data_IF_763305125699
#
_entry.id   IF_763305125699
#
_cell.length_a   1.000
_cell.length_b   1.000
_cell.length_c   1.000
_cell.angle_alpha   90.00
_cell.angle_beta   90.00
_cell.angle_gamma   90.00
#
_symmetry.space_group_name_H-M   'P 1'
#
loop_
_entity.id
_entity.type
_entity.pdbx_description
1 polymer ?
#
# COMPACT_ATOMS: atom_id res chain seq x y z
N UNK A 1 -9.40 -0.17 2.86
CA UNK A 1 -8.70 0.96 2.68
C UNK A 1 -7.29 -0.40 2.17
N UNK A 2 -6.71 -0.35 1.46
CA UNK A 2 -5.22 -1.53 1.40
C UNK A 2 -4.31 -1.12 2.66
N UNK A 3 -4.30 0.67 3.01
CA UNK A 3 -3.04 1.37 4.33
C UNK A 3 -3.50 2.96 4.21
N UNK A 4 -2.82 3.49 5.14
CA UNK A 4 -3.25 4.61 5.32
C UNK A 4 -2.60 5.84 5.09
N UNK A 5 -1.98 5.88 4.04
CA UNK A 5 -1.33 7.32 2.70
C UNK A 5 -2.41 8.19 3.15
N UNK A 6 -1.96 9.50 2.96
CA UNK A 6 -2.86 10.61 2.71
C UNK A 6 -3.66 10.73 1.42
N UNK A 7 -2.69 10.01 0.54
CA UNK A 7 -3.73 9.84 -1.07
C UNK A 7 -4.94 8.86 -0.94
N UNK A 8 -4.82 8.22 -0.34
CA UNK A 8 -6.39 7.72 -0.04
C UNK A 8 -7.57 8.05 1.19
N UNK A 9 -6.83 9.27 2.05
CA UNK A 9 -7.77 9.84 2.59
C UNK A 9 -8.73 10.35 2.42
N UNK A 10 -8.48 11.45 1.20
CA UNK A 10 -9.41 12.40 1.03
C UNK A 10 -11.16 11.84 0.36
N UNK A 11 -10.89 10.57 -0.51
CA UNK A 11 -11.49 9.90 -1.38
C UNK A 11 -12.26 9.24 0.05
N UNK A 12 -11.56 7.96 1.05
CA UNK A 12 -11.92 7.51 2.41
C UNK A 12 -13.27 8.31 3.18
N UNK A 13 -12.62 9.54 3.46
CA UNK A 13 -13.45 10.21 4.39
C UNK A 13 -15.05 10.75 3.26
N UNK A 14 -14.86 11.11 2.18
CA UNK A 14 -15.60 11.65 1.01
C UNK A 14 -16.97 10.91 1.12
N UNK A 15 -16.24 9.49 0.89
CA UNK A 15 -17.34 8.37 0.54
C UNK A 15 -17.98 7.95 2.14
N UNK A 16 -17.01 8.43 2.88
CA UNK A 16 -17.97 7.80 4.11
C UNK A 16 -18.90 9.13 4.98
N UNK A 17 -18.40 10.49 4.77
CA UNK A 17 -19.08 11.33 4.94
C UNK A 17 -20.63 11.95 4.14
N UNK A 18 -20.45 11.31 2.59
CA UNK A 18 -21.53 11.55 2.03
C UNK A 18 -23.00 10.35 1.52
N UNK A 19 -21.80 9.05 1.60
CA UNK A 19 -22.70 8.06 1.80
C UNK A 19 -23.03 7.22 2.87
N UNK A 20 -22.32 7.34 4.00
CA UNK A 20 -22.65 6.67 5.00
C UNK A 20 -21.63 5.73 5.41
N UNK A 21 -21.13 5.24 4.09
CA UNK A 21 -20.21 3.88 3.87
C UNK A 21 -19.34 3.64 5.27
N UNK A 22 -19.04 2.67 5.61
CA UNK A 22 -18.23 2.09 6.59
C UNK A 22 -16.82 2.14 6.33
N UNK A 23 -15.68 2.45 6.25
CA UNK A 23 -14.46 2.42 5.91
C UNK A 23 -13.74 1.48 6.89
N UNK A 24 -13.22 0.07 5.98
CA UNK A 24 -12.40 -0.69 7.04
C UNK A 24 -10.75 -0.46 6.56
N UNK A 25 -10.09 -0.46 7.60
CA UNK A 25 -8.83 -0.10 7.58
C UNK A 25 -7.65 -1.48 8.78
N UNK A 26 -6.42 -2.13 8.51
CA UNK A 26 -5.66 -2.00 9.45
C UNK A 26 -5.64 -1.28 10.47
N UNK A 27 -6.14 -2.40 11.92
CA UNK A 27 -5.72 -1.96 13.20
C UNK A 27 -4.05 -0.97 13.35
N UNK A 28 -3.61 -1.78 12.74
CA UNK A 28 -1.94 -0.73 12.75
C UNK A 28 -2.20 0.72 12.10
N UNK A 29 -2.93 1.13 11.34
CA UNK A 29 -2.64 2.32 10.32
C UNK A 29 -4.08 2.85 10.49
N UNK A 30 -5.09 2.20 11.48
CA UNK A 30 -6.28 2.95 12.21
C UNK A 30 -5.65 4.47 12.98
N UNK A 31 -5.41 4.47 14.07
CA UNK A 31 -4.59 5.72 14.43
C UNK A 31 -4.20 7.08 13.16
N UNK A 32 -3.57 6.47 12.14
CA UNK A 32 -3.04 7.66 10.69
C UNK A 32 -4.36 8.22 10.25
N UNK A 33 -5.78 7.45 10.34
CA UNK A 33 -6.80 8.04 9.96
C UNK A 33 -7.45 9.12 10.95
N UNK A 34 -7.75 8.35 12.27
CA UNK A 34 -7.85 9.44 13.53
C UNK A 34 -7.14 10.56 13.87
N UNK A 35 -6.16 10.68 13.52
CA UNK A 35 -5.55 11.96 13.37
C UNK A 35 -4.21 12.28 12.00
N UNK A 36 -5.26 12.29 11.16
CA UNK A 36 -4.32 13.14 9.74
C UNK A 36 -3.02 13.76 9.97
N UNK A 37 -3.33 15.00 10.82
CA UNK A 37 -2.20 15.99 10.82
C UNK A 37 -0.68 15.37 11.37
N UNK A 38 -0.90 14.02 12.29
CA UNK A 38 -0.08 13.39 12.81
C UNK A 38 0.62 12.73 11.98
N UNK A 39 0.34 12.04 10.86
CA UNK A 39 0.93 11.05 9.94
C UNK A 39 2.29 11.51 9.51
N UNK A 40 3.30 12.59 9.39
CA UNK A 40 4.55 12.53 9.61
C UNK A 40 5.20 11.91 10.66
N UNK A 41 4.53 12.04 11.95
CA UNK A 41 5.15 11.25 13.19
C UNK A 41 5.39 9.60 12.83
N UNK A 42 4.51 9.26 11.63
CA UNK A 42 4.28 7.99 11.98
C UNK A 42 4.84 6.98 10.57
N UNK A 43 5.63 7.81 10.17
CA UNK A 43 6.02 7.75 8.91
C UNK A 43 7.40 8.24 8.51
N UNK A 44 8.33 7.47 8.61
CA UNK A 44 10.46 7.54 8.50
C UNK A 44 10.43 6.76 6.96
N UNK A 45 11.07 7.66 6.02
CA UNK A 45 11.44 6.40 4.88
C UNK A 45 13.01 6.36 4.96
N UNK A 46 12.60 5.08 3.90
CA UNK A 46 14.27 4.35 4.19
C UNK A 46 15.46 5.25 3.21
N UNK A 47 14.61 6.05 2.33
CA UNK A 47 15.56 7.02 1.71
C UNK A 47 15.02 8.62 1.99
N UNK A 48 15.89 9.52 1.70
CA UNK A 48 15.17 10.71 1.73
C UNK A 48 14.62 11.38 0.21
N UNK A 49 13.68 11.85 0.51
CA UNK A 49 12.58 12.36 -0.86
C UNK A 49 13.68 13.34 -2.01
N UNK A 50 14.43 13.95 -0.92
CA UNK A 50 15.54 14.87 -1.86
C UNK A 50 16.48 13.79 -2.88
N UNK A 51 16.66 12.77 -2.80
CA UNK A 51 17.44 12.48 -3.53
C UNK A 51 16.62 11.78 -4.98
N UNK A 52 15.55 11.69 -4.79
CA UNK A 52 14.88 11.17 -5.93
C UNK A 52 14.14 12.75 -6.90
N UNK A 53 14.07 13.40 -5.98
CA UNK A 53 13.87 14.66 -6.03
C UNK A 53 15.04 15.73 -7.20
N UNK A 54 16.06 15.59 -7.04
CA UNK A 54 17.17 15.79 -6.95
C UNK A 54 17.10 15.66 -8.22
N UNK A 55 17.27 14.25 -8.70
CA UNK A 55 17.09 13.32 -10.09
C UNK A 55 16.21 13.13 -11.03
N UNK A 56 14.70 13.60 -10.23
CA UNK A 56 13.38 14.09 -11.23
C UNK A 56 13.08 14.82 -10.72
N UNK A 57 13.37 16.10 -11.20
CA UNK A 57 12.09 17.12 -10.18
C UNK A 57 11.01 17.28 -10.63
N UNK A 58 10.31 16.27 -12.15
CA UNK A 58 9.63 16.56 -12.59
C UNK A 58 8.22 15.49 -11.06
N UNK A 59 9.39 14.91 -10.55
CA UNK A 59 8.52 13.79 -9.66
C UNK A 59 8.17 14.88 -8.23
N UNK A 60 8.07 15.95 -8.45
CA UNK A 60 7.48 17.09 -7.09
C UNK A 60 6.31 17.37 -7.55
N UNK A 61 5.61 16.85 -9.04
CA UNK A 61 4.57 17.69 -9.31
C UNK A 61 3.07 16.91 -8.59
N UNK A 62 3.18 15.78 -8.60
CA UNK A 62 2.34 15.20 -7.33
C UNK A 62 2.16 15.18 -6.17
N UNK A 63 2.78 15.78 -4.91
CA UNK A 63 2.89 15.94 -3.99
C UNK A 63 2.71 17.61 -3.93
N UNK A 64 2.83 18.50 -4.74
CA UNK A 64 3.22 19.95 -4.80
C UNK A 64 1.16 19.71 -5.09
N UNK A 65 0.73 19.17 -6.38
CA UNK A 65 -0.60 18.64 -6.61
C UNK A 65 -1.29 18.49 -5.04
N UNK A 66 -1.22 17.60 -4.65
CA UNK A 66 -1.66 16.75 -2.93
C UNK A 66 -1.49 18.30 -2.45
N UNK A 67 -0.46 19.00 -1.95
CA UNK A 67 -0.40 19.88 -1.12
C UNK A 67 -1.24 20.71 -1.81
N UNK A 68 -1.54 21.61 -2.95
CA UNK A 68 -2.35 22.20 -3.54
C UNK A 68 -3.87 22.06 -3.14
N UNK A 69 -4.11 20.83 -3.13
CA UNK A 69 -5.51 20.43 -3.27
C UNK A 69 -6.43 20.56 -1.78
N UNK A 70 -5.36 21.07 -0.67
CA UNK A 70 -5.82 20.82 0.63
C UNK A 70 -5.76 19.58 1.29
N UNK A 71 -5.09 18.45 0.54
CA UNK A 71 -5.05 17.14 1.31
C UNK A 71 -4.90 17.00 2.64
N UNK A 72 -4.12 18.04 3.44
CA UNK A 72 -3.61 18.52 4.53
C UNK A 72 -4.61 18.80 5.32
N UNK A 73 -5.77 19.07 5.28
CA UNK A 73 -6.91 19.53 5.48
C UNK A 73 -8.13 18.58 5.82
N UNK A 74 -7.71 17.34 5.80
CA UNK A 74 -8.32 16.35 5.87
C UNK A 74 -9.35 15.99 6.91
N UNK A 75 -10.67 16.16 7.19
CA UNK A 75 -11.09 15.90 8.75
C UNK A 75 -11.22 14.07 8.85
N UNK A 76 -10.88 13.56 10.19
CA UNK A 76 -11.05 12.14 10.65
C UNK A 76 -12.53 11.69 9.82
N UNK A 77 -11.78 10.27 9.30
CA UNK A 77 -12.90 9.47 8.59
C UNK A 77 -14.13 9.38 9.91
N UNK A 78 -15.29 9.56 9.34
CA UNK A 78 -16.01 9.03 10.37
C UNK A 78 -16.58 7.88 11.00
N UNK A 79 -16.70 7.05 9.60
CA UNK A 79 -17.32 5.78 10.32
C UNK A 79 -15.96 4.76 9.80
N UNK A 80 -15.47 4.47 11.12
CA UNK A 80 -13.89 3.60 10.62
C UNK A 80 -14.23 2.24 11.60
N UNK A 81 -14.16 1.41 10.66
CA UNK A 81 -13.76 0.04 11.38
C UNK A 81 -12.84 -0.60 11.31
N UNK A 82 -11.83 -1.21 12.12
CA UNK A 82 -10.86 -2.01 12.02
C UNK A 82 -10.80 -3.32 12.14
N UNK A 83 -9.58 -3.68 11.12
CA UNK A 83 -9.29 -5.51 11.24
C UNK A 83 -8.53 -5.66 11.88
N UNK A 84 -7.94 -6.92 11.87
CA UNK A 84 -6.89 -8.11 12.04
C UNK A 84 -6.15 -8.46 11.06
N UNK A 85 -5.05 -9.19 11.04
CA UNK A 85 -4.38 -9.96 10.07
C UNK A 85 -5.16 -11.32 9.94
N UNK A 86 -5.63 -11.33 8.54
CA UNK A 86 -6.34 -12.95 8.39
C UNK A 86 -7.64 -13.01 8.53
N UNK A 87 -7.93 -12.05 9.16
CA UNK A 87 -9.61 -11.68 9.31
C UNK A 87 -10.71 -11.52 7.93
N UNK A 88 -11.32 -12.10 8.12
CA UNK A 88 -12.48 -12.36 6.47
C UNK A 88 -13.77 -11.13 7.12
N UNK A 89 -13.22 -9.99 6.23
CA UNK A 89 -14.58 -8.56 6.23
C UNK A 89 -15.83 -9.03 6.14
N UNK A 90 -16.68 -8.72 6.76
CA UNK A 90 -17.78 -8.35 6.76
C UNK A 90 -18.82 -7.33 5.67
N UNK A 91 -18.31 -7.30 4.28
CA UNK A 91 -18.50 -6.67 3.33
C UNK A 91 -19.08 -7.42 2.32
N UNK A 92 -19.70 -7.33 1.23
CA UNK A 92 -20.02 -8.22 -0.29
C UNK A 92 -19.10 -8.90 -0.52
N UNK A 93 -18.48 -10.03 -0.77
CA UNK A 93 -17.59 -10.67 -1.40
C UNK A 93 -16.67 -11.35 -0.52
N UNK A 94 -17.19 -10.76 1.23
CA UNK A 94 -16.38 -11.50 2.17
C UNK A 94 -14.61 -11.44 2.19
N UNK A 95 -14.04 -10.79 1.53
CA UNK A 95 -12.80 -10.94 1.03
C UNK A 95 -11.66 -11.22 2.51
N UNK A 96 -10.41 -12.09 2.19
CA UNK A 96 -9.75 -12.33 3.30
C UNK A 96 -8.73 -11.30 3.44
N UNK A 97 -8.59 -10.86 4.45
CA UNK A 97 -7.43 -9.52 4.79
C UNK A 97 -6.14 -10.23 5.14
N UNK A 98 -4.82 -9.63 4.25
CA UNK A 98 -3.42 -10.51 4.61
C UNK A 98 -2.90 -9.28 4.82
N UNK A 99 -2.24 -8.91 5.70
CA UNK A 99 -1.26 -8.61 6.06
C UNK A 99 0.22 -8.13 5.48
N UNK A 100 0.31 -7.32 4.43
CA UNK A 100 1.37 -6.95 3.69
C UNK A 100 2.06 -5.97 4.01
N UNK A 101 2.64 -5.79 5.32
CA UNK A 101 3.66 -4.76 5.75
C UNK A 101 4.74 -4.35 5.01
N UNK A 102 5.45 -3.16 5.36
CA UNK A 102 6.56 -2.38 5.14
C UNK A 102 6.59 -1.28 4.76
N UNK A 103 5.45 -1.13 3.62
CA UNK A 103 4.50 0.52 2.96
C UNK A 103 4.31 1.49 3.80
N UNK A 104 3.10 0.55 4.74
CA UNK A 104 2.89 1.26 6.04
C UNK A 104 2.91 -0.04 7.07
N UNK A 105 2.65 0.20 8.42
CA UNK A 105 2.57 -0.72 9.20
C UNK A 105 0.88 -1.53 8.99
N UNK A 106 0.11 -1.15 8.66
CA UNK A 106 -1.24 -1.89 8.46
C UNK A 106 -1.38 -2.11 6.62
N UNK A 107 -0.50 -1.65 6.13
CA UNK A 107 -0.29 -2.19 4.45
C UNK A 107 -0.78 -3.60 4.40
N UNK A 108 -2.23 -3.87 3.77
CA UNK A 108 -2.93 -4.87 3.65
C UNK A 108 -3.44 -5.03 1.93
N UNK A 109 -3.20 -6.76 1.88
CA UNK A 109 -3.72 -7.21 0.44
C UNK A 109 -4.79 -7.89 0.60
N UNK A 110 -6.26 -7.73 -0.19
CA UNK A 110 -7.25 -8.24 0.31
C UNK A 110 -7.47 -8.95 -1.19
N UNK A 111 -7.49 -10.60 -0.42
CA UNK A 111 -8.18 -11.97 -1.34
C UNK A 111 -9.60 -12.07 -1.32
N UNK A 112 -9.79 -11.93 -2.77
CA UNK A 112 -11.26 -12.36 -3.01
C UNK A 112 -11.40 -13.73 -2.81
N UNK A 113 -12.58 -14.27 -2.03
CA UNK A 113 -13.48 -15.23 -1.58
C UNK A 113 -13.81 -16.13 -3.07
N UNK A 114 -13.93 -15.60 -4.38
CA UNK A 114 -14.25 -16.23 -5.72
C UNK A 114 -13.47 -16.30 -6.29
N UNK A 115 -12.94 -15.89 -7.43
CA UNK A 115 -11.96 -16.04 -8.63
C UNK A 115 -10.44 -15.63 -7.89
N UNK A 116 -9.22 -16.27 -8.27
CA UNK A 116 -8.27 -15.79 -7.90
C UNK A 116 -7.44 -14.39 -7.98
N UNK A 117 -8.09 -13.58 -7.50
CA UNK A 117 -7.99 -11.87 -7.50
C UNK A 117 -7.76 -11.21 -6.03
N UNK A 118 -6.52 -10.81 -6.47
CA UNK A 118 -5.88 -9.90 -5.34
C UNK A 118 -5.70 -8.17 -5.29
N UNK A 119 -6.01 -7.88 -3.96
CA UNK A 119 -6.09 -6.41 -4.19
C UNK A 119 -4.83 -6.03 -3.33
N UNK A 120 -3.39 -5.63 -3.98
CA UNK A 120 -2.23 -5.58 -3.28
C UNK A 120 -2.01 -4.01 -2.34
N UNK A 121 -2.83 -3.10 -3.45
CA UNK A 121 -2.52 -1.77 -2.96
C UNK A 121 -0.99 -1.49 -3.48
N UNK A 122 0.00 -1.01 -2.55
CA UNK A 122 1.33 -0.13 -2.46
C UNK A 122 2.12 -1.25 -2.39
N UNK A 123 1.41 -2.44 -2.14
CA UNK A 123 3.02 -4.04 -1.98
C UNK A 123 3.43 -4.26 -3.04
N UNK A 124 2.70 -3.75 -4.45
CA UNK A 124 3.03 -4.23 -5.72
C UNK A 124 2.54 -3.52 -6.79
N UNK A 125 3.50 -2.52 -7.33
CA UNK A 125 3.15 -1.69 -8.64
C UNK A 125 3.77 -1.80 -10.20
N UNK A 126 2.92 -1.61 -10.82
CA UNK A 126 3.19 -1.70 -12.47
C UNK A 126 4.50 -0.46 -12.77
N UNK A 127 4.10 0.65 -12.46
CA UNK A 127 5.15 2.16 -12.71
C UNK A 127 5.11 2.36 -11.39
N UNK A 128 6.45 2.86 -11.52
CA UNK A 128 7.41 3.74 -9.93
C UNK A 128 6.76 5.44 -10.45
N UNK A 129 5.69 6.02 -10.32
CA UNK A 129 5.66 7.25 -10.54
C UNK A 129 6.79 8.18 -10.27
N UNK A 130 7.33 8.44 -9.54
CA UNK A 130 8.76 8.71 -8.92
C UNK A 130 9.95 8.55 -9.32
N UNK A 131 10.13 7.24 -9.68
CA UNK A 131 11.26 6.88 -10.39
C UNK A 131 11.27 6.72 -12.00
N UNK A 132 9.82 6.44 -12.46
CA UNK A 132 10.16 6.62 -13.81
C UNK A 132 10.30 4.83 -14.64
N UNK A 133 10.32 3.88 -13.23
CA UNK A 133 10.40 2.67 -13.47
C UNK A 133 9.07 2.35 -14.33
N UNK A 134 8.66 0.88 -15.35
CA UNK A 134 8.10 0.65 -15.98
C UNK A 134 8.19 -1.02 -15.68
N UNK A 135 7.08 -1.48 -15.46
CA UNK A 135 7.16 -3.42 -14.75
C UNK A 135 7.16 -3.48 -13.23
N UNK A 136 6.54 -4.65 -12.71
CA UNK A 136 6.58 -4.93 -11.46
C UNK A 136 7.55 -4.39 -10.03
N UNK A 137 7.55 -3.60 -9.57
CA UNK A 137 8.49 -2.98 -8.43
C UNK A 137 7.17 -2.73 -7.55
N UNK A 138 8.11 -2.56 -6.26
CA UNK A 138 8.12 -1.67 -5.04
C UNK A 138 7.56 -0.38 -5.38
N UNK A 139 6.81 0.46 -4.14
CA UNK A 139 7.21 2.14 -4.30
C UNK A 139 8.07 1.99 -3.75
N UNK A 140 8.88 3.11 -4.17
CA UNK A 140 10.36 3.93 -4.21
C UNK A 140 10.40 3.73 -2.72
N UNK A 141 11.93 3.94 -1.82
CA UNK A 141 12.03 3.98 -0.89
C UNK A 141 12.19 5.05 0.16
N UNK A 142 11.73 6.29 -0.96
CA UNK A 142 10.98 7.34 -0.02
C UNK A 142 9.93 7.58 0.09
N UNK A 143 8.98 6.27 -0.22
CA UNK A 143 7.29 6.43 0.39
C UNK A 143 7.42 5.35 1.16
N UNK A 144 8.22 3.90 1.47
CA UNK A 144 8.70 2.81 2.15
C UNK A 144 9.42 2.57 3.08
N UNK A 145 8.97 2.70 4.27
CA UNK A 145 9.46 2.54 5.29
C UNK A 145 10.18 1.35 5.75
N UNK A 146 9.97 0.53 5.12
CA UNK A 146 10.88 -0.91 4.95
C UNK A 146 10.31 -2.11 3.51
N UNK A 147 11.39 -1.78 2.78
CA UNK A 147 11.41 -2.50 1.52
C UNK A 147 11.75 -4.10 1.62
N UNK A 148 12.69 -4.21 2.84
CA UNK A 148 12.65 -5.73 2.88
C UNK A 148 11.27 -6.20 3.74
N UNK A 149 10.92 -5.75 4.26
CA UNK A 149 9.65 -6.24 4.87
C UNK A 149 8.56 -6.52 3.71
N UNK A 150 8.61 -5.62 2.81
CA UNK A 150 7.30 -5.58 1.48
C UNK A 150 7.63 -6.67 1.12
N UNK A 151 8.80 -7.18 0.65
CA UNK A 151 9.77 -8.23 -0.32
C UNK A 151 9.37 -9.32 0.51
N UNK A 152 9.42 -9.49 1.76
CA UNK A 152 9.07 -11.10 2.24
C UNK A 152 7.43 -10.81 2.28
N UNK A 153 6.95 -9.76 2.74
CA UNK A 153 5.49 -10.06 2.59
C UNK A 153 5.02 -10.51 1.02
N UNK A 154 5.70 -9.94 0.03
CA UNK A 154 4.97 -10.61 -0.70
C UNK A 154 5.32 -12.15 -1.41
N UNK A 155 6.48 -12.19 -0.89
CA UNK A 155 6.98 -13.84 -1.02
C UNK A 155 6.54 -14.75 0.02
N UNK A 156 5.72 -14.29 1.00
CA UNK A 156 4.45 -14.79 1.23
C UNK A 156 3.22 -15.13 1.01
N UNK A 157 2.97 -14.25 0.59
CA UNK A 157 1.54 -14.15 -0.34
C UNK A 157 1.74 -15.14 -2.28
N UNK A 158 2.80 -14.77 -2.41
CA UNK A 158 3.13 -15.46 -4.12
C UNK A 158 3.12 -17.29 -3.49
N UNK A 159 3.78 -17.73 -2.19
CA UNK A 159 3.24 -18.98 -2.30
C UNK A 159 1.73 -19.24 -1.67
N UNK A 160 1.04 -18.39 -1.40
CA UNK A 160 -0.13 -18.35 -0.86
C UNK A 160 -1.24 -18.35 -2.19
N UNK A 161 -1.06 -17.39 -3.46
CA UNK A 161 -1.69 -17.37 -4.49
C UNK A 161 -1.28 -19.14 -5.31
N UNK A 162 0.72 -19.62 -5.39
CA UNK A 162 0.68 -20.42 -5.99
C UNK A 162 -0.14 -21.65 -5.43
N UNK A 163 -0.06 -21.72 -4.02
CA UNK A 163 -1.44 -22.62 -3.63
C UNK A 163 -2.60 -22.61 -3.98
N UNK A 164 -3.46 -21.43 -4.10
CA UNK A 164 -4.67 -21.14 -4.63
C UNK A 164 -4.66 -21.70 -6.07
N UNK A 165 -3.81 -20.93 -7.10
CA UNK A 165 -3.65 -21.20 -8.15
C UNK A 165 -3.41 -22.51 -8.66
N UNK A 166 -2.50 -23.42 -7.38
CA UNK A 166 -2.38 -25.03 -7.61
C UNK A 166 -3.64 -25.96 -7.75
N UNK A 167 -4.76 -25.32 -6.97
CA UNK A 167 -6.21 -25.69 -7.30
C UNK A 167 -6.58 -25.40 -9.08
N UNK A 168 -5.85 -24.21 -9.60
CA UNK A 168 -6.52 -24.38 -10.78
C UNK A 168 -5.54 -23.71 -11.87
N UNK A 169 -4.18 -24.25 -11.83
CA UNK A 169 -3.02 -24.24 -12.36
C UNK A 169 -2.51 -22.28 -13.16
N UNK A 170 -1.35 -22.01 -12.39
CA UNK A 170 0.11 -22.28 -13.16
C UNK A 170 1.26 -21.32 -12.30
N UNK A 171 2.35 -22.22 -12.40
CA UNK A 171 3.21 -21.08 -11.43
C UNK A 171 3.65 -19.69 -11.41
N UNK A 172 4.04 -18.83 -10.69
CA UNK A 172 4.42 -17.99 -10.38
C UNK A 172 5.39 -17.37 -11.18
N UNK A 173 5.89 -16.23 -11.49
CA UNK A 173 7.22 -15.76 -12.25
C UNK A 173 8.06 -15.63 -11.55
N UNK A 174 9.48 -15.66 -11.81
CA UNK A 174 10.66 -15.93 -11.11
C UNK A 174 10.94 -14.85 -10.95
N UNK A 175 11.22 -14.30 -9.51
CA UNK A 175 12.06 -12.94 -9.51
C UNK A 175 13.46 -12.74 -10.01
N UNK A 176 13.96 -11.78 -10.53
CA UNK A 176 15.02 -12.10 -10.69
C UNK A 176 16.17 -11.50 -9.85
N UNK A 177 17.27 -12.55 -9.61
CA UNK A 177 18.15 -12.65 -8.94
C UNK A 177 18.64 -11.59 -8.96
N UNK A 178 19.15 -10.02 -8.26
CA UNK A 178 20.02 -9.01 -8.63
C UNK A 178 21.07 -9.79 -8.79
N UNK A 179 22.15 -10.04 -9.80
CA UNK A 179 23.50 -9.85 -10.06
C UNK A 179 24.30 -8.74 -9.19
N UNK A 180 24.78 -9.27 -8.02
CA UNK A 180 25.51 -8.41 -7.54
C UNK A 180 27.24 -7.84 -8.49
N UNK A 181 26.48 -6.63 -8.68
CA UNK A 181 28.23 -6.30 -10.04
C UNK A 181 29.22 -5.75 -8.96
N UNK A 182 29.78 -7.01 -8.66
CA UNK A 182 31.20 -6.50 -7.79
C UNK A 182 32.27 -6.80 -9.15
N UNK A 183 32.38 -5.69 -9.64
CA UNK A 183 34.10 -5.34 -10.54
C UNK A 183 33.83 -4.33 -10.14
N UNK A 184 35.55 -3.79 -9.77
CA UNK A 184 36.98 -4.31 -9.81
C UNK A 184 37.97 -3.24 -10.53
#
# INVERSE_FOLDING_TARGET
MTHGHLDHFGLAQRVSSQGGAAVWIHAADAPILKTPGRTRRHWKPERAPARYALRRPSALRAPLHLARSGALNTSAVPVLRSFRDGELLDVPGRPKALRTSGHTAGSTTFLSSGPAVAFRGDALVTEGSITGHRGPCLICRAFTPDSAAVRESLGTLGTLDARRAGRHARPPPRWPRGRGSARG
#
